data_IF_119876471539
#
_entry.id   IF_119876471539
#
_cell.length_a   1.000
_cell.length_b   1.000
_cell.length_c   1.000
_cell.angle_alpha   90.00
_cell.angle_beta   90.00
_cell.angle_gamma   90.00
#
_symmetry.space_group_name_H-M   'P 1'
#
loop_
_entity.id
_entity.type
_entity.pdbx_description
1 polymer ?
#
# COMPACT_ATOMS: atom_id res chain seq x y z
N UNK A 1 15.62 15.54 8.37
CA UNK A 1 16.87 15.70 7.98
C UNK A 1 17.23 16.87 6.89
N UNK A 2 18.94 16.74 7.13
CA UNK A 2 19.43 17.59 6.16
C UNK A 2 19.80 17.08 5.09
N UNK A 3 18.95 17.42 3.80
CA UNK A 3 19.07 17.36 2.22
C UNK A 3 21.07 16.93 2.18
N UNK A 4 21.26 15.53 1.57
CA UNK A 4 22.85 15.18 1.66
C UNK A 4 23.57 14.28 2.72
N UNK A 5 22.73 14.29 3.77
CA UNK A 5 23.42 13.53 5.15
C UNK A 5 23.03 12.29 4.82
N UNK A 6 21.74 11.61 4.33
CA UNK A 6 21.17 10.50 4.55
C UNK A 6 21.98 9.90 3.13
N UNK A 7 22.14 10.50 2.25
CA UNK A 7 22.95 10.34 0.87
C UNK A 7 24.35 9.48 1.30
N UNK A 8 25.21 10.49 1.87
CA UNK A 8 26.40 10.10 2.57
C UNK A 8 26.53 8.83 3.55
N UNK A 9 25.51 8.50 4.17
CA UNK A 9 25.56 7.52 4.87
C UNK A 9 24.93 6.43 4.36
N UNK A 10 23.45 6.26 3.56
CA UNK A 10 23.61 5.27 3.23
C UNK A 10 24.79 4.55 1.80
N UNK A 11 25.15 5.41 1.44
CA UNK A 11 26.62 5.14 0.30
C UNK A 11 27.48 3.97 1.16
N UNK A 12 27.75 4.18 2.24
CA UNK A 12 28.51 3.30 3.28
C UNK A 12 28.18 2.21 3.90
N UNK A 13 26.87 1.62 3.33
CA UNK A 13 26.05 0.60 4.08
C UNK A 13 25.32 -0.12 2.63
N UNK A 14 25.61 -1.63 3.09
CA UNK A 14 25.10 -2.55 2.31
C UNK A 14 23.68 -3.05 2.79
N UNK A 15 22.89 -3.16 1.84
CA UNK A 15 21.64 -3.34 2.27
C UNK A 15 21.94 -5.42 1.98
N UNK A 16 20.99 -5.68 3.01
CA UNK A 16 21.30 -7.60 2.98
C UNK A 16 19.75 -7.74 2.98
N UNK A 17 18.89 -8.45 1.82
CA UNK A 17 17.65 -8.85 1.82
C UNK A 17 16.47 -10.29 1.39
N UNK A 18 15.96 -10.76 2.72
CA UNK A 18 16.03 -11.95 3.41
C UNK A 18 14.46 -11.97 2.15
N UNK A 19 14.46 -12.61 1.17
CA UNK A 19 13.41 -12.68 0.06
C UNK A 19 13.18 -11.51 -0.83
N UNK A 20 13.89 -11.70 -2.18
CA UNK A 20 13.91 -10.55 -3.10
C UNK A 20 12.74 -10.34 -3.90
N UNK A 21 11.65 -10.78 -3.70
CA UNK A 21 10.70 -10.15 -3.81
C UNK A 21 10.33 -9.07 -3.69
N UNK A 22 10.22 -8.72 -1.80
CA UNK A 22 10.17 -6.96 -1.28
C UNK A 22 10.94 -5.73 -2.63
N UNK A 23 12.18 -6.40 -3.28
CA UNK A 23 12.22 -5.48 -3.46
C UNK A 23 11.82 -5.19 -5.07
N UNK A 24 10.65 -5.49 -5.52
CA UNK A 24 9.69 -5.34 -6.83
C UNK A 24 8.38 -5.06 -6.32
N UNK A 25 8.66 -4.12 -6.79
CA UNK A 25 8.00 -2.89 -6.31
C UNK A 25 6.58 -2.58 -7.61
N UNK A 26 5.50 -4.00 -7.30
CA UNK A 26 4.39 -3.85 -7.70
C UNK A 26 3.20 -2.84 -7.54
N UNK A 27 3.61 -1.85 -6.19
CA UNK A 27 2.02 -1.38 -6.05
C UNK A 27 2.98 0.23 -6.14
N UNK A 28 2.40 1.35 -5.72
CA UNK A 28 2.59 2.75 -5.58
C UNK A 28 4.36 2.98 -5.35
N UNK A 29 5.07 3.46 -5.68
CA UNK A 29 7.00 3.34 -5.30
C UNK A 29 6.51 4.53 -3.86
N UNK A 30 6.27 5.34 -4.20
CA UNK A 30 6.11 6.76 -3.64
C UNK A 30 5.21 6.89 -2.20
N UNK A 31 6.43 6.96 -1.38
CA UNK A 31 5.33 7.39 0.19
C UNK A 31 5.35 8.74 0.63
N UNK A 32 4.97 9.43 0.96
CA UNK A 32 4.76 10.68 1.03
C UNK A 32 4.89 10.50 3.04
N UNK A 33 5.63 11.05 3.57
CA UNK A 33 5.91 10.78 4.76
C UNK A 33 5.10 12.68 5.32
N UNK A 34 3.89 12.15 5.84
CA UNK A 34 3.09 13.26 6.42
C UNK A 34 3.36 12.92 7.64
N UNK A 35 3.35 14.38 8.40
CA UNK A 35 2.89 14.47 10.16
C UNK A 35 1.67 15.09 10.62
N UNK A 36 0.97 14.76 11.39
CA UNK A 36 -0.19 15.86 11.59
C UNK A 36 0.59 17.24 11.93
N UNK A 37 -0.33 18.15 11.60
CA UNK A 37 -0.17 19.64 11.67
C UNK A 37 -1.05 20.14 12.41
N UNK A 38 -0.49 19.82 13.93
CA UNK A 38 -0.88 20.78 14.79
C UNK A 38 -1.65 21.56 15.10
N UNK A 39 -0.48 22.70 14.34
CA UNK A 39 -0.96 24.45 14.28
C UNK A 39 -1.51 24.60 13.37
N UNK A 40 -1.95 23.88 12.20
CA UNK A 40 -3.01 23.90 10.65
C UNK A 40 -4.60 23.54 11.27
N UNK A 41 -4.12 22.57 11.89
CA UNK A 41 -5.78 21.19 12.28
C UNK A 41 -6.82 22.00 12.97
N UNK A 42 -7.00 23.30 13.84
CA UNK A 42 -7.99 24.28 14.53
C UNK A 42 -8.51 25.35 12.85
N UNK A 43 -7.71 25.08 12.02
CA UNK A 43 -8.00 25.86 11.05
C UNK A 43 -8.18 25.03 9.90
N UNK A 44 -8.32 24.06 9.71
CA UNK A 44 -8.97 23.13 9.13
C UNK A 44 -10.52 22.62 9.01
N UNK A 45 -10.63 22.36 10.61
CA UNK A 45 -11.47 21.85 11.56
C UNK A 45 -12.36 23.38 11.39
N UNK A 46 -12.25 24.69 11.52
CA UNK A 46 -13.00 25.51 11.61
C UNK A 46 -12.96 25.68 10.46
N UNK A 47 -12.43 25.62 9.01
CA UNK A 47 -13.12 25.70 7.57
C UNK A 47 -14.13 24.82 7.46
N UNK A 48 -13.86 23.03 7.62
CA UNK A 48 -14.80 22.39 6.97
C UNK A 48 -16.04 22.48 7.98
N UNK A 49 -15.88 22.97 9.37
CA UNK A 49 -17.55 22.75 9.98
C UNK A 49 -18.27 24.08 9.45
N UNK A 50 -17.72 25.52 9.27
CA UNK A 50 -18.70 26.80 8.50
C UNK A 50 -18.89 25.96 6.73
N UNK A 51 -18.18 24.77 6.61
CA UNK A 51 -18.80 24.20 5.16
C UNK A 51 -19.42 23.52 5.09
N UNK A 52 -19.83 22.53 6.14
CA UNK A 52 -20.64 21.74 6.19
C UNK A 52 -21.77 22.35 7.14
N UNK A 53 -22.08 23.46 7.54
CA UNK A 53 -23.11 24.15 7.88
C UNK A 53 -23.65 25.18 6.96
N UNK A 54 -23.16 24.86 5.48
CA UNK A 54 -23.49 25.81 4.54
C UNK A 54 -23.10 27.08 4.16
N UNK A 55 -21.97 27.30 4.91
CA UNK A 55 -21.23 28.54 4.20
C UNK A 55 -21.11 28.22 2.64
N UNK A 56 -20.75 29.72 1.91
CA UNK A 56 -20.89 29.84 0.22
C UNK A 56 -19.59 29.07 0.04
N UNK A 57 -19.33 28.29 -0.49
CA UNK A 57 -18.18 27.58 -1.36
C UNK A 57 -17.76 28.96 -2.92
N UNK A 58 -18.29 29.98 -2.85
CA UNK A 58 -17.85 31.27 -3.33
C UNK A 58 -16.40 31.32 -3.14
N UNK A 59 -15.55 32.19 -3.66
CA UNK A 59 -13.95 32.32 -3.40
C UNK A 59 -13.61 33.67 -2.81
N UNK A 60 -14.94 34.29 -3.89
CA UNK A 60 -14.90 35.96 -3.26
C UNK A 60 -15.47 36.02 -1.60
N UNK A 61 -16.15 34.74 -0.84
CA UNK A 61 -16.18 35.08 0.56
C UNK A 61 -15.36 35.48 1.35
N UNK A 62 -15.32 36.12 2.45
CA UNK A 62 -14.09 36.35 3.05
C UNK A 62 -13.87 35.26 4.10
N UNK A 63 -12.70 34.87 4.18
CA UNK A 63 -12.90 33.20 5.21
C UNK A 63 -13.25 33.71 6.74
N UNK A 64 -13.40 32.34 7.57
CA UNK A 64 -13.55 33.10 8.86
C UNK A 64 -12.98 33.15 9.68
N UNK A 65 -12.67 34.34 10.69
CA UNK A 65 -11.93 35.01 11.11
C UNK A 65 -11.00 34.36 12.03
N UNK A 66 -9.39 35.08 11.59
CA UNK A 66 -8.25 34.14 12.02
C UNK A 66 -7.49 33.35 10.70
N UNK A 67 -8.67 32.67 9.76
CA UNK A 67 -7.79 32.35 9.18
C UNK A 67 -6.94 32.59 7.61
N UNK A 68 -6.41 31.91 7.57
CA UNK A 68 -5.46 32.30 6.12
C UNK A 68 -6.48 32.04 4.60
N UNK A 69 -6.69 33.33 4.25
CA UNK A 69 -7.66 33.42 2.62
C UNK A 69 -6.78 32.58 1.99
N UNK A 70 -5.55 31.99 1.38
CA UNK A 70 -5.15 30.45 1.00
C UNK A 70 -5.52 29.21 1.21
N UNK A 71 -5.66 28.80 2.63
CA UNK A 71 -5.87 27.92 3.57
C UNK A 71 -7.41 27.49 2.99
N UNK A 72 -8.35 28.96 3.49
CA UNK A 72 -9.35 28.95 2.66
C UNK A 72 -10.24 28.56 1.67
N UNK A 73 -9.77 29.34 0.74
CA UNK A 73 -9.75 28.94 -1.19
C UNK A 73 -9.58 27.09 -1.27
N UNK A 74 -8.38 26.71 -0.57
CA UNK A 74 -7.91 25.48 -0.88
C UNK A 74 -9.22 24.34 -0.53
N UNK A 75 -9.70 24.51 1.24
CA UNK A 75 -11.18 23.73 1.46
C UNK A 75 -11.56 24.05 1.13
N UNK A 76 -12.19 25.40 0.44
CA UNK A 76 -13.83 25.37 -0.60
C UNK A 76 -13.90 24.57 -1.68
N UNK A 77 -11.78 24.54 -2.07
CA UNK A 77 -12.05 23.69 -3.78
C UNK A 77 -12.15 22.08 -3.54
N UNK A 78 -11.70 21.77 -2.11
CA UNK A 78 -12.33 20.51 -2.06
C UNK A 78 -13.22 20.17 -1.74
N UNK A 79 -14.06 20.62 -1.29
CA UNK A 79 -15.44 20.39 -0.92
C UNK A 79 -16.46 20.58 -2.25
N UNK A 80 -15.99 21.98 -2.68
CA UNK A 80 -16.51 21.81 -3.89
C UNK A 80 -16.82 20.24 -4.91
N UNK A 81 -15.17 19.71 -4.84
CA UNK A 81 -14.94 18.61 -5.41
C UNK A 81 -15.76 17.91 -5.09
N UNK A 82 -15.71 17.25 -3.86
CA UNK A 82 -16.31 16.45 -3.25
C UNK A 82 -17.75 16.72 -3.95
N UNK A 83 -18.58 17.74 -3.78
CA UNK A 83 -19.74 18.09 -4.33
C UNK A 83 -20.27 17.75 -5.78
N UNK A 84 -19.43 18.05 -7.08
CA UNK A 84 -19.41 17.70 -7.72
C UNK A 84 -19.10 16.71 -8.33
N UNK A 85 -17.92 15.84 -8.13
CA UNK A 85 -17.81 14.68 -8.78
C UNK A 85 -17.54 13.80 -7.66
N UNK A 86 -17.46 13.70 -6.74
CA UNK A 86 -17.87 12.30 -5.70
C UNK A 86 -18.86 11.79 -5.38
N UNK A 87 -19.01 10.51 -5.70
CA UNK A 87 -20.12 9.90 -5.40
C UNK A 87 -20.21 8.36 -4.64
N UNK A 88 -20.75 7.99 -4.20
CA UNK A 88 -21.10 6.76 -3.26
C UNK A 88 -21.29 5.53 -4.22
N UNK A 89 -20.58 4.64 -3.92
CA UNK A 89 -20.54 2.98 -4.96
C UNK A 89 -19.59 3.37 -5.99
N UNK A 90 -19.30 4.20 -6.75
CA UNK A 90 -18.25 4.67 -7.87
C UNK A 90 -17.07 5.18 -6.98
N UNK A 91 -16.96 6.26 -6.58
CA UNK A 91 -15.84 6.79 -5.70
C UNK A 91 -15.16 6.15 -4.34
N UNK A 92 -16.45 5.89 -3.80
CA UNK A 92 -16.33 5.43 -2.21
C UNK A 92 -17.18 4.50 -2.06
N UNK A 93 -17.20 4.01 -0.58
CA UNK A 93 -18.29 3.12 0.42
C UNK A 93 -17.85 3.60 1.90
N UNK A 94 -18.86 3.64 2.31
CA UNK A 94 -19.15 3.53 3.74
C UNK A 94 -18.90 2.38 4.34
N UNK A 95 -18.37 2.07 5.30
CA UNK A 95 -17.82 0.72 5.61
C UNK A 95 -17.62 0.71 7.30
N UNK A 96 -17.86 -0.25 8.25
CA UNK A 96 -17.42 -0.25 9.31
C UNK A 96 -15.86 -0.27 9.46
N UNK A 97 -15.37 0.43 10.33
CA UNK A 97 -14.22 0.81 10.96
C UNK A 97 -14.11 -0.60 11.80
N UNK A 98 -12.44 -0.71 11.63
CA UNK A 98 -12.07 -1.51 13.31
C UNK A 98 -12.72 -1.13 14.50
N UNK A 99 -13.18 -0.31 14.91
CA UNK A 99 -13.65 0.57 16.07
C UNK A 99 -15.37 0.40 15.91
N UNK A 100 -15.79 -0.26 15.03
CA UNK A 100 -17.36 -0.10 14.82
C UNK A 100 -17.83 1.01 14.19
N UNK A 101 -16.90 2.13 14.30
CA UNK A 101 -17.50 3.43 13.37
C UNK A 101 -17.53 3.69 12.25
N UNK A 102 -18.28 4.42 11.91
CA UNK A 102 -18.87 4.07 10.15
C UNK A 102 -17.25 5.12 9.74
N UNK A 103 -16.62 4.12 8.36
CA UNK A 103 -15.70 5.22 7.84
C UNK A 103 -15.88 5.21 6.10
N UNK A 104 -15.71 6.21 5.37
CA UNK A 104 -15.52 6.84 4.27
C UNK A 104 -13.95 5.90 3.40
N UNK A 105 -14.32 4.55 3.09
CA UNK A 105 -12.92 4.39 1.86
C UNK A 105 -13.16 4.46 0.30
N UNK A 106 -12.08 5.13 0.12
CA UNK A 106 -12.20 5.35 -1.49
C UNK A 106 -11.61 3.75 -2.68
N UNK A 107 -12.58 3.98 -3.11
CA UNK A 107 -12.52 2.79 -4.50
C UNK A 107 -11.54 3.18 -5.34
N UNK A 108 -10.77 1.85 -5.91
CA UNK A 108 -9.88 1.86 -7.29
C UNK A 108 -10.59 2.16 -8.36
N UNK A 109 -9.87 2.36 -9.46
CA UNK A 109 -10.85 2.56 -10.51
C UNK A 109 -11.76 1.33 -11.19
N UNK A 110 -11.48 0.36 -10.68
CA UNK A 110 -12.71 -0.58 -10.70
C UNK A 110 -13.80 -0.84 -9.47
N UNK A 111 -13.88 -0.17 -8.49
CA UNK A 111 -14.79 -0.04 -7.72
C UNK A 111 -14.59 -0.98 -6.60
N UNK A 112 -13.62 -1.31 -6.80
CA UNK A 112 -13.09 -2.06 -5.26
C UNK A 112 -12.39 -1.54 -4.46
N UNK A 113 -12.71 -2.09 -3.10
CA UNK A 113 -11.75 -1.58 -1.86
C UNK A 113 -10.32 -2.21 -2.22
N UNK A 114 -9.78 -1.26 -1.93
CA UNK A 114 -7.63 -1.39 -2.41
C UNK A 114 -7.46 -2.15 -1.39
N UNK A 115 -6.51 -2.90 -1.81
CA UNK A 115 -5.68 -3.62 -0.51
C UNK A 115 -5.16 -3.05 0.15
N UNK A 116 -4.12 -1.90 -0.42
CA UNK A 116 -4.20 -0.19 0.41
C UNK A 116 -4.32 0.61 0.80
N UNK A 117 -4.85 0.87 1.57
CA UNK A 117 -5.74 2.36 1.68
C UNK A 117 -5.54 3.61 1.09
N UNK A 118 -6.29 4.00 0.49
CA UNK A 118 -5.66 5.42 -0.61
C UNK A 118 -6.04 6.80 0.24
N UNK A 119 -4.97 7.59 0.10
CA UNK A 119 -5.61 9.39 0.64
C UNK A 119 -5.49 9.97 -0.23
N UNK A 120 -6.50 10.76 0.06
CA UNK A 120 -7.13 11.60 -0.50
C UNK A 120 -7.39 13.19 0.57
N UNK A 121 -7.45 14.53 0.00
CA UNK A 121 -7.56 15.66 0.94
C UNK A 121 -9.21 15.71 1.02
N UNK A 122 -10.49 14.95 -0.08
CA UNK A 122 -11.67 14.60 -0.49
C UNK A 122 -12.10 14.19 0.82
N UNK A 123 -10.85 12.80 0.88
CA UNK A 123 -11.67 12.03 1.81
C UNK A 123 -11.82 11.99 3.51
N UNK A 124 -10.53 13.21 3.56
CA UNK A 124 -11.00 13.60 4.80
C UNK A 124 -12.30 14.51 5.25
N UNK A 125 -12.38 14.87 4.13
CA UNK A 125 -13.49 15.82 4.33
C UNK A 125 -15.03 14.93 4.70
N UNK A 126 -14.94 13.82 3.38
CA UNK A 126 -16.12 13.11 3.75
C UNK A 126 -16.40 12.43 4.79
N UNK A 127 -15.41 11.88 5.56
CA UNK A 127 -14.92 11.46 6.77
C UNK A 127 -15.58 11.98 7.95
N UNK A 128 -15.04 13.36 7.85
CA UNK A 128 -15.52 14.61 9.06
C UNK A 128 -17.22 14.49 8.29
N UNK A 129 -18.00 15.10 7.40
CA UNK A 129 -19.31 15.46 6.76
C UNK A 129 -20.69 13.91 7.22
N UNK A 130 -19.54 12.89 6.60
CA UNK A 130 -20.68 11.63 6.90
C UNK A 130 -20.63 10.85 8.26
N UNK A 131 -19.12 10.96 8.45
CA UNK A 131 -19.21 9.55 9.59
C UNK A 131 -18.28 10.36 11.21
N UNK A 132 -18.44 11.52 10.93
CA UNK A 132 -17.95 12.67 11.95
C UNK A 132 -16.72 12.67 12.21
N UNK A 133 -15.85 11.68 12.11
CA UNK A 133 -14.43 11.50 12.02
C UNK A 133 -13.62 13.22 11.94
N UNK A 134 -12.81 13.53 13.28
CA UNK A 134 -12.03 14.82 12.86
C UNK A 134 -11.14 15.17 12.23
N UNK A 135 -10.98 16.61 10.78
CA UNK A 135 -9.97 16.51 10.28
C UNK A 135 -9.05 16.78 11.01
N UNK A 136 -7.79 16.50 10.45
CA UNK A 136 -6.60 16.92 10.96
C UNK A 136 -5.52 16.76 9.61
N UNK A 137 -5.13 18.25 9.61
CA UNK A 137 -4.29 18.59 8.86
C UNK A 137 -2.78 18.08 8.76
N UNK A 138 -2.64 17.81 7.48
CA UNK A 138 -1.02 17.08 7.01
C UNK A 138 -0.24 17.75 6.65
N UNK A 139 0.89 18.03 7.11
CA UNK A 139 2.14 18.64 6.46
C UNK A 139 2.79 17.52 5.92
N UNK A 140 3.22 17.57 4.74
CA UNK A 140 4.35 16.82 3.66
C UNK A 140 5.89 17.47 4.10
N UNK A 141 6.22 16.49 4.59
CA UNK A 141 8.04 16.59 4.62
C UNK A 141 8.61 15.82 4.18
N UNK A 142 8.65 14.45 3.21
CA UNK A 142 8.98 14.11 2.55
C UNK A 142 8.36 13.07 1.33
N UNK A 143 8.60 13.30 -0.18
CA UNK A 143 8.61 11.93 -0.85
C UNK A 143 9.51 10.84 -1.26
N UNK A 144 9.40 9.79 -0.49
CA UNK A 144 10.41 8.98 -0.67
C UNK A 144 9.65 7.88 -1.51
N UNK A 145 10.82 7.70 -2.96
CA UNK A 145 10.71 6.77 -3.85
C UNK A 145 11.26 5.36 -3.21
N UNK A 146 10.70 4.48 -2.72
CA UNK A 146 11.86 3.16 -2.48
C UNK A 146 12.86 2.31 -3.78
N UNK A 147 12.27 2.63 -4.97
CA UNK A 147 13.27 2.23 -5.66
C UNK A 147 14.30 3.46 -5.69
N UNK A 148 14.21 4.66 -5.10
CA UNK A 148 15.33 5.53 -5.33
C UNK A 148 16.26 5.31 -4.22
N UNK A 149 15.35 5.04 -3.29
CA UNK A 149 16.31 4.92 -1.70
C UNK A 149 17.02 4.10 -1.66
N UNK A 150 16.74 2.71 -2.46
CA UNK A 150 17.69 1.36 -2.42
C UNK A 150 18.46 1.66 -2.96
N UNK A 151 18.25 2.11 -4.24
CA UNK A 151 19.88 2.83 -5.27
C UNK A 151 20.63 3.30 -4.29
N UNK A 152 21.16 4.59 -2.92
CA UNK A 152 21.60 5.16 -2.53
C UNK A 152 22.25 4.15 -1.58
N UNK A 153 22.40 2.82 -1.36
CA UNK A 153 23.15 2.31 -0.43
C UNK A 153 24.51 1.73 -1.01
N UNK A 154 25.03 1.61 -1.03
CA UNK A 154 26.79 1.29 -1.26
C UNK A 154 26.23 0.05 -2.37
N UNK A 155 25.44 -0.83 -1.91
CA UNK A 155 25.01 -2.08 -2.91
C UNK A 155 23.71 -3.23 -1.66
N UNK A 156 23.00 -3.77 -2.62
CA UNK A 156 22.16 -4.44 -2.67
C UNK A 156 22.68 -6.41 -2.21
N UNK A 157 22.03 -7.00 -1.21
CA UNK A 157 22.48 -8.16 -1.51
C UNK A 157 21.21 -9.02 -1.47
N UNK A 158 20.69 -9.81 -2.32
CA UNK A 158 19.21 -10.20 -1.77
C UNK A 158 19.30 -11.50 -2.11
N UNK A 159 18.89 -12.86 -1.18
CA UNK A 159 18.36 -14.11 -0.70
C UNK A 159 17.33 -14.37 -0.94
N UNK A 160 17.11 -15.52 -1.97
CA UNK A 160 15.63 -15.86 -2.21
C UNK A 160 15.45 -16.97 -2.91
N UNK A 161 14.60 -17.88 -2.48
CA UNK A 161 14.54 -19.39 -2.75
C UNK A 161 14.27 -19.28 -4.47
N UNK A 162 13.35 -18.05 -4.92
CA UNK A 162 12.69 -18.53 -6.05
C UNK A 162 12.55 -16.83 -6.52
N UNK A 163 13.68 -16.18 -7.30
CA UNK A 163 13.38 -15.02 -8.04
C UNK A 163 11.75 -15.44 -8.99
N UNK A 164 11.24 -14.72 -9.04
CA UNK A 164 10.17 -14.97 -9.36
C UNK A 164 10.38 -15.27 -10.97
N UNK A 165 9.00 -15.03 -12.08
CA UNK A 165 9.04 -15.15 -13.58
C UNK A 165 10.19 -14.19 -14.37
N UNK A 166 10.32 -14.36 -15.45
CA UNK A 166 10.93 -13.40 -16.29
C UNK A 166 10.65 -11.84 -16.42
N UNK A 167 9.50 -11.41 -15.82
CA UNK A 167 9.42 -9.73 -15.33
C UNK A 167 10.05 -9.28 -14.30
N UNK A 168 9.93 -9.73 -13.46
CA UNK A 168 10.32 -9.76 -12.48
C UNK A 168 11.98 -10.07 -11.89
N UNK A 169 12.70 -10.95 -13.07
CA UNK A 169 14.00 -10.61 -13.17
C UNK A 169 14.60 -9.51 -13.95
N UNK A 170 14.00 -9.18 -14.95
CA UNK A 170 14.02 -8.04 -15.63
C UNK A 170 13.56 -6.32 -15.03
N UNK A 171 12.42 -6.20 -14.35
CA UNK A 171 12.76 -5.26 -13.47
C UNK A 171 13.86 -4.93 -12.32
N UNK A 172 14.17 -6.17 -11.68
CA UNK A 172 15.30 -6.26 -10.79
C UNK A 172 16.69 -5.80 -11.49
N UNK A 173 16.89 -6.10 -12.96
CA UNK A 173 17.67 -5.79 -13.57
C UNK A 173 18.02 -4.45 -14.07
N UNK A 174 16.79 -4.19 -14.73
CA UNK A 174 16.37 -2.40 -14.80
C UNK A 174 16.45 -1.33 -14.13
N UNK A 175 16.15 -1.32 -12.45
CA UNK A 175 16.09 -0.91 -11.36
C UNK A 175 17.14 -0.58 -10.40
N UNK A 176 17.72 -1.78 -10.58
CA UNK A 176 18.94 -2.11 -9.17
C UNK A 176 20.40 -2.63 -9.80
N UNK A 177 20.06 -2.76 -11.31
CA UNK A 177 21.41 -3.22 -11.80
C UNK A 177 21.78 -4.83 -11.36
N UNK A 178 20.82 -5.20 -10.77
CA UNK A 178 20.92 -6.69 -10.02
C UNK A 178 21.12 -7.90 -11.03
N UNK A 179 21.81 -8.91 -10.68
CA UNK A 179 22.36 -10.23 -11.39
C UNK A 179 21.99 -11.15 -10.14
N UNK A 180 21.39 -12.00 -11.35
CA UNK A 180 20.65 -12.92 -10.63
C UNK A 180 22.10 -14.48 -10.79
N UNK A 181 22.02 -15.21 -9.76
CA UNK A 181 23.41 -16.44 -9.57
C UNK A 181 22.34 -17.50 -9.05
N UNK A 182 22.38 -18.25 -9.47
CA UNK A 182 21.32 -19.96 -9.33
C UNK A 182 22.61 -20.53 -8.21
N UNK A 183 22.60 -20.43 -7.16
CA UNK A 183 23.46 -21.43 -5.97
C UNK A 183 23.04 -23.00 -5.93
N UNK A 184 23.81 -23.16 -6.47
CA UNK A 184 23.38 -25.11 -6.38
C UNK A 184 23.21 -25.36 -5.12
N UNK A 185 22.27 -26.28 -5.19
CA UNK A 185 21.43 -26.87 -3.90
C UNK A 185 22.26 -27.96 -3.23
N UNK A 186 21.70 -28.24 -2.11
CA UNK A 186 23.09 -28.53 -1.37
C UNK A 186 22.81 -29.91 -1.62
N UNK A 187 21.64 -30.93 -1.16
CA UNK A 187 21.55 -32.10 -2.07
C UNK A 187 22.04 -32.43 -2.98
N UNK A 188 21.71 -31.85 -4.25
CA UNK A 188 22.66 -31.49 -5.80
C UNK A 188 23.96 -31.61 -5.90
N UNK A 189 24.64 -31.52 -4.85
CA UNK A 189 25.72 -31.35 -4.53
C UNK A 189 26.26 -32.75 -3.76
N UNK A 190 25.48 -33.34 -3.30
CA UNK A 190 25.57 -34.35 -2.18
C UNK A 190 26.15 -35.56 -3.35
N UNK A 191 27.28 -36.27 -2.65
CA UNK A 191 27.97 -37.94 -3.28
C UNK A 191 26.83 -38.97 -2.57
N UNK A 192 25.91 -39.58 -3.03
CA UNK A 192 25.72 -40.82 -2.44
C UNK A 192 23.68 -41.02 -2.50
N UNK A 193 23.28 -39.66 -2.54
CA UNK A 193 21.62 -39.50 -2.39
C UNK A 193 21.42 -38.39 -3.00
N UNK A 194 20.60 -39.15 -4.52
CA UNK A 194 20.24 -38.43 -5.43
C UNK A 194 18.66 -37.83 -4.42
N UNK A 195 18.42 -36.29 -4.83
CA UNK A 195 17.19 -35.75 -4.07
C UNK A 195 15.81 -36.71 -5.11
N UNK A 196 14.67 -36.58 -4.08
CA UNK A 196 13.42 -36.54 -4.71
C UNK A 196 12.91 -35.75 -5.42
N UNK A 197 12.42 -36.25 -6.92
CA UNK A 197 12.29 -35.53 -7.66
C UNK A 197 10.49 -35.13 -6.76
N UNK A 198 10.11 -34.27 -6.91
CA UNK A 198 8.33 -33.60 -6.25
C UNK A 198 7.64 -33.86 -7.40
N UNK A 199 6.96 -34.67 -7.26
CA UNK A 199 5.86 -34.37 -8.27
C UNK A 199 4.69 -33.50 -8.05
N UNK A 200 4.40 -32.41 -9.06
CA UNK A 200 3.92 -31.63 -9.25
C UNK A 200 1.78 -31.73 -9.66
N UNK A 201 1.37 -31.80 -8.65
CA UNK A 201 0.00 -32.68 -9.04
C UNK A 201 -1.18 -31.55 -10.45
N UNK A 202 -0.27 -30.56 -10.34
CA UNK A 202 -1.21 -29.25 -11.14
C UNK A 202 -1.87 -28.21 -10.09
N UNK A 203 -2.43 -27.34 -11.10
CA UNK A 203 -3.80 -26.35 -10.13
C UNK A 203 -5.09 -26.89 -10.71
N UNK A 204 -5.97 -26.92 -9.48
CA UNK A 204 -7.36 -27.59 -9.81
C UNK A 204 -8.35 -26.38 -9.41
N UNK A 205 -8.85 -26.04 -10.40
CA UNK A 205 -9.98 -24.65 -10.08
C UNK A 205 -11.39 -25.35 -10.21
N UNK A 206 -11.88 -24.76 -8.85
CA UNK A 206 -13.54 -24.48 -8.40
C UNK A 206 -14.51 -23.74 -8.36
N UNK A 207 -15.98 -23.87 -8.69
CA UNK A 207 -16.80 -23.00 -9.01
C UNK A 207 -17.01 -22.29 -7.42
N UNK A 208 -16.70 -22.70 -6.65
CA UNK A 208 -17.02 -21.97 -5.16
C UNK A 208 -15.92 -22.79 -4.08
N UNK A 209 -15.45 -21.71 -2.79
CA UNK A 209 -14.65 -21.85 -1.93
C UNK A 209 -15.57 -23.53 -1.01
N UNK A 210 -16.92 -23.89 -1.47
CA UNK A 210 -17.37 -25.27 -0.37
C UNK A 210 -16.82 -26.73 -0.76
N UNK A 211 -16.88 -26.10 -2.61
CA UNK A 211 -15.98 -27.56 -3.38
C UNK A 211 -14.49 -27.11 -3.29
N UNK A 212 -13.97 -26.04 -2.86
CA UNK A 212 -12.54 -25.92 -3.10
C UNK A 212 -11.84 -26.96 -1.73
N UNK A 213 -12.60 -26.59 -0.76
CA UNK A 213 -12.40 -26.77 0.83
C UNK A 213 -12.56 -28.46 0.94
N UNK A 214 -13.65 -29.26 0.25
CA UNK A 214 -14.30 -30.52 0.07
C UNK A 214 -12.95 -30.79 -0.62
N UNK A 215 -12.79 -30.45 -1.77
CA UNK A 215 -11.33 -30.66 -2.42
C UNK A 215 -9.90 -31.01 -1.42
N UNK A 216 -9.58 -29.93 -0.60
CA UNK A 216 -8.58 -30.03 -0.07
C UNK A 216 -8.95 -31.27 0.94
N UNK A 217 -9.74 -31.08 1.45
CA UNK A 217 -9.95 -32.56 2.36
C UNK A 217 -10.19 -33.93 1.48
N UNK A 218 -10.23 -33.88 1.10
CA UNK A 218 -10.45 -35.07 0.09
C UNK A 218 -8.34 -35.83 -0.01
N UNK A 219 -8.08 -34.15 -0.82
CA UNK A 219 -6.03 -34.65 -0.96
C UNK A 219 -5.85 -34.89 0.26
N UNK A 220 -6.04 -34.61 1.29
CA UNK A 220 -5.38 -34.62 2.83
C UNK A 220 -5.91 -35.85 3.24
N UNK A 221 -6.84 -36.82 3.12
CA UNK A 221 -7.61 -38.10 3.47
C UNK A 221 -6.96 -38.80 2.53
N UNK A 222 -6.07 -38.71 1.21
CA UNK A 222 -5.52 -39.64 0.46
C UNK A 222 -4.08 -40.00 0.53
N UNK A 223 -3.59 -38.76 1.10
CA UNK A 223 -1.95 -38.76 1.00
C UNK A 223 -1.30 -38.52 2.75
N UNK A 224 -2.23 -38.24 3.54
CA UNK A 224 -1.85 -37.86 5.44
C UNK A 224 -1.43 -39.39 6.10
N UNK A 225 -1.03 -40.18 5.12
CA UNK A 225 -0.60 -41.86 5.85
C UNK A 225 0.38 -42.10 4.66
N UNK A 226 0.53 -41.40 3.94
CA UNK A 226 2.18 -41.69 3.35
C UNK A 226 2.90 -40.48 3.16
N UNK A 227 2.76 -39.35 3.20
CA UNK A 227 3.13 -38.54 3.78
C UNK A 227 2.92 -37.18 4.72
N UNK A 228 3.47 -36.05 5.59
CA UNK A 228 3.19 -35.22 5.81
C UNK A 228 2.86 -34.40 5.17
N UNK A 229 1.35 -33.53 5.38
CA UNK A 229 0.67 -32.53 5.04
C UNK A 229 0.56 -31.48 5.39
N UNK A 230 1.08 -30.28 4.32
CA UNK A 230 0.84 -28.86 5.18
C UNK A 230 -0.30 -28.08 4.64
N UNK A 231 -1.32 -27.74 5.07
CA UNK A 231 -2.31 -26.77 4.03
C UNK A 231 -2.16 -25.45 4.33
N UNK A 232 -2.04 -24.77 2.97
CA UNK A 232 -2.11 -23.21 3.50
C UNK A 232 -2.82 -22.62 2.97
N UNK A 233 -3.61 -22.05 3.94
CA UNK A 233 -5.29 -21.06 3.49
C UNK A 233 -5.07 -19.92 3.52
#
# INVERSE_FOLDING_TARGET
MVEGKLDEELQNIVLIVDEVDDLVVNERPNAHYVKTDVEQTPDLQACYTKLRDGWSLEVEQDPPEGIDHNFWIRACSVVRYCEDHIQEGTHYRVIKGEDDRDEVIMLDDKGNVPKVPLAAPWLQYMNYKLCGKDPLAQSRYACVCTPYIFNKYAGIFGLTGSVGGKEELKYLTDTYSAVKFDVPRFLDTCIGNARKVVKNHGVELHDDEAALTTRVVQLCREYYRQVPVLVIA
#
